data_IF_451708583417
#
_entry.id   IF_451708583417
#
_cell.length_a   1.000
_cell.length_b   1.000
_cell.length_c   1.000
_cell.angle_alpha   90.00
_cell.angle_beta   90.00
_cell.angle_gamma   90.00
#
_symmetry.space_group_name_H-M   'P 1'
#
loop_
_entity.id
_entity.type
_entity.pdbx_description
1 polymer ?
#
# COMPACT_ATOMS: atom_id res chain seq x y z
N UNK A 1 16.83 7.91 -17.33
CA UNK A 1 17.59 7.20 -15.84
C UNK A 1 16.81 5.61 -16.83
N UNK A 2 17.54 4.76 -16.72
CA UNK A 2 17.39 3.46 -17.17
C UNK A 2 17.18 2.34 -16.19
N UNK A 3 16.31 1.18 -16.27
CA UNK A 3 16.13 -0.16 -15.51
C UNK A 3 18.04 -0.27 -14.93
N UNK A 4 18.90 -0.39 -15.60
CA UNK A 4 20.00 -0.66 -15.71
C UNK A 4 20.98 -0.09 -14.73
N UNK A 5 20.47 1.66 -14.28
CA UNK A 5 21.31 1.97 -13.64
C UNK A 5 21.03 1.65 -11.91
N UNK A 6 19.97 0.84 -11.50
CA UNK A 6 19.53 0.22 -10.72
C UNK A 6 20.62 -1.01 -10.32
N UNK A 7 21.03 -1.57 -11.16
CA UNK A 7 21.48 -3.10 -10.98
C UNK A 7 22.68 -3.14 -10.33
N UNK A 8 22.81 -4.26 -9.00
CA UNK A 8 23.87 -4.59 -8.13
C UNK A 8 23.33 -5.58 -8.47
N UNK A 9 24.75 -6.84 -8.24
CA UNK A 9 24.95 -7.82 -7.61
C UNK A 9 24.63 -8.12 -6.33
N UNK A 10 24.04 -9.24 -6.02
CA UNK A 10 22.66 -9.60 -5.14
C UNK A 10 22.78 -11.20 -5.48
N UNK A 11 23.55 -11.77 -4.25
CA UNK A 11 23.62 -13.09 -4.20
C UNK A 11 22.86 -13.77 -3.62
N UNK A 12 22.24 -15.08 -4.10
CA UNK A 12 20.99 -15.77 -3.49
C UNK A 12 20.53 -16.00 -2.37
N UNK A 13 21.96 -16.33 -1.70
CA UNK A 13 22.12 -16.62 -0.15
C UNK A 13 21.90 -15.22 0.43
N UNK A 14 22.10 -14.07 0.32
CA UNK A 14 21.85 -12.89 1.12
C UNK A 14 19.86 -12.54 0.76
N UNK A 15 19.37 -13.11 0.49
CA UNK A 15 18.22 -12.96 0.22
C UNK A 15 17.42 -13.76 1.27
N UNK A 16 16.79 -13.26 2.34
CA UNK A 16 15.86 -13.59 3.53
C UNK A 16 15.05 -14.25 3.14
N UNK A 17 14.73 -15.67 3.35
CA UNK A 17 13.51 -16.19 2.35
C UNK A 17 12.47 -16.02 3.62
N UNK A 18 12.76 -16.28 4.73
CA UNK A 18 11.76 -15.78 6.01
C UNK A 18 12.31 -15.07 7.01
N UNK A 19 11.49 -13.99 7.88
CA UNK A 19 11.64 -13.21 8.92
C UNK A 19 12.73 -13.77 9.98
N UNK A 20 13.80 -13.15 10.58
CA UNK A 20 14.40 -13.60 11.85
C UNK A 20 13.11 -13.67 12.85
N UNK A 21 13.23 -14.74 13.66
CA UNK A 21 12.24 -15.24 14.70
C UNK A 21 12.28 -13.72 15.85
N UNK A 22 13.02 -13.69 16.19
CA UNK A 22 13.83 -12.20 16.55
C UNK A 22 13.69 -10.94 15.89
N UNK A 23 12.94 -10.42 15.47
CA UNK A 23 12.65 -9.21 14.69
C UNK A 23 13.33 -7.82 15.20
N UNK A 24 13.67 -7.71 16.21
CA UNK A 24 14.39 -6.59 17.08
C UNK A 24 15.61 -6.68 16.80
N UNK A 25 16.48 -7.99 17.34
CA UNK A 25 17.88 -8.58 16.44
C UNK A 25 18.02 -8.09 14.95
N UNK A 26 17.38 -8.20 14.37
CA UNK A 26 17.60 -7.55 12.54
C UNK A 26 18.98 -6.37 12.67
N UNK A 27 19.37 -6.57 11.61
CA UNK A 27 20.08 -6.01 11.54
C UNK A 27 19.89 -4.24 10.50
N UNK A 28 20.78 -3.40 11.06
CA UNK A 28 20.06 -1.89 10.32
C UNK A 28 20.93 -1.36 10.03
N UNK A 29 20.89 -0.77 8.37
CA UNK A 29 21.86 -0.13 8.01
C UNK A 29 21.36 1.69 8.33
N UNK A 30 22.51 2.58 8.77
CA UNK A 30 21.83 3.99 9.40
C UNK A 30 23.24 4.38 8.01
N UNK A 31 22.46 5.18 6.45
CA UNK A 31 23.35 6.06 5.47
C UNK A 31 22.89 7.18 5.87
N UNK A 32 23.88 8.06 6.24
CA UNK A 32 23.43 9.62 6.37
C UNK A 32 23.55 10.03 4.54
N UNK A 33 21.71 10.61 4.34
CA UNK A 33 21.78 11.18 2.98
C UNK A 33 22.29 12.32 2.43
N UNK A 34 23.52 13.55 3.45
CA UNK A 34 23.51 14.53 2.76
C UNK A 34 25.39 14.22 2.38
N UNK A 35 26.36 13.19 3.32
CA UNK A 35 27.70 12.93 3.43
C UNK A 35 27.84 11.41 3.04
N UNK A 36 27.00 10.33 2.63
CA UNK A 36 27.10 9.32 2.41
C UNK A 36 27.34 8.43 3.52
N UNK A 37 28.00 8.72 4.56
CA UNK A 37 28.28 7.94 6.08
C UNK A 37 27.38 6.60 6.41
N UNK A 38 27.96 5.86 6.61
CA UNK A 38 27.51 4.44 6.83
C UNK A 38 28.01 4.28 8.26
N UNK A 39 26.30 3.59 8.82
CA UNK A 39 27.04 2.89 10.47
C UNK A 39 26.21 1.70 10.00
N UNK A 40 26.79 0.81 10.18
CA UNK A 40 26.18 -0.80 10.78
C UNK A 40 25.35 -0.64 12.16
N UNK A 41 23.99 -0.87 12.76
CA UNK A 41 23.48 -1.27 14.04
C UNK A 41 22.66 -2.30 13.83
N UNK A 42 22.22 -2.57 15.08
CA UNK A 42 20.64 -3.09 15.52
C UNK A 42 19.66 -2.96 15.23
N UNK A 43 18.16 -2.78 14.88
CA UNK A 43 17.32 -2.44 14.68
C UNK A 43 16.74 -2.10 15.76
N UNK A 44 17.12 -2.27 16.63
CA UNK A 44 16.97 -1.63 18.38
C UNK A 44 17.30 -0.40 18.46
N UNK A 45 18.68 -0.49 18.27
CA UNK A 45 19.14 1.52 18.03
C UNK A 45 18.07 2.02 17.19
N UNK A 46 17.23 1.84 16.60
CA UNK A 46 16.71 3.02 16.38
C UNK A 46 15.70 4.04 17.25
N UNK A 47 16.16 3.33 18.28
CA UNK A 47 15.71 4.47 19.39
C UNK A 47 16.41 5.94 19.71
N UNK A 48 18.06 5.60 19.61
CA UNK A 48 19.30 6.62 19.76
C UNK A 48 18.93 7.50 18.05
N UNK A 49 18.06 7.11 17.27
CA UNK A 49 17.66 7.73 15.36
C UNK A 49 16.94 8.55 15.84
N UNK A 50 16.07 9.09 16.74
CA UNK A 50 14.58 9.63 16.46
C UNK A 50 14.91 10.71 18.03
N UNK A 51 14.44 11.84 17.41
CA UNK A 51 14.31 13.13 18.31
C UNK A 51 13.15 13.47 19.07
N UNK A 52 13.10 14.05 19.96
CA UNK A 52 11.87 14.62 20.37
C UNK A 52 11.33 15.16 19.19
N UNK A 53 10.04 15.33 18.63
CA UNK A 53 9.22 15.98 17.36
C UNK A 53 8.98 15.75 16.60
N UNK A 54 9.75 14.38 16.23
CA UNK A 54 10.06 13.38 15.30
C UNK A 54 8.25 12.64 15.14
N UNK A 55 7.94 12.69 13.55
CA UNK A 55 7.11 11.93 13.46
C UNK A 55 6.90 10.57 12.47
N UNK A 56 6.47 9.41 13.37
CA UNK A 56 6.69 8.13 12.58
C UNK A 56 5.37 7.67 11.94
N UNK A 57 5.42 7.44 10.57
CA UNK A 57 4.21 7.55 9.64
C UNK A 57 4.57 5.87 9.52
N UNK A 58 3.60 5.27 10.24
CA UNK A 58 3.83 3.48 9.51
C UNK A 58 2.41 3.55 8.77
N UNK A 59 2.67 2.54 8.06
CA UNK A 59 1.59 2.32 6.94
C UNK A 59 0.92 0.98 8.01
N UNK A 60 -0.72 1.10 7.54
CA UNK A 60 -1.25 0.19 8.41
C UNK A 60 -2.18 -0.26 7.58
N UNK A 61 -2.06 -1.10 6.60
CA UNK A 61 -2.74 -1.56 5.81
C UNK A 61 -3.95 -2.60 6.06
N UNK A 62 -5.34 -2.03 5.98
CA UNK A 62 -6.31 -3.30 6.27
C UNK A 62 -6.68 -3.59 5.20
N UNK A 63 -7.10 -5.04 4.63
CA UNK A 63 -8.03 -5.40 3.61
C UNK A 63 -9.71 -5.27 3.80
N UNK A 64 -10.21 -4.39 2.83
CA UNK A 64 -11.54 -4.09 3.05
C UNK A 64 -12.29 -5.32 1.72
N UNK A 65 -12.80 -6.07 2.12
CA UNK A 65 -13.85 -6.35 0.61
C UNK A 65 -14.29 -5.10 -0.03
N UNK A 66 -13.92 -4.71 -0.97
CA UNK A 66 -14.71 -2.92 -0.92
C UNK A 66 -14.50 -3.46 -2.35
N UNK A 67 -14.27 -4.54 -3.44
CA UNK A 67 -14.97 -4.69 -4.83
C UNK A 67 -16.50 -5.17 -4.90
N UNK A 68 -16.88 -4.78 -5.60
CA UNK A 68 -18.57 -5.21 -5.96
C UNK A 68 -18.42 -4.96 -7.58
N UNK A 69 -19.70 -6.02 -8.35
CA UNK A 69 -19.76 -5.69 -9.72
C UNK A 69 -21.29 -5.66 -9.15
N UNK A 70 -21.59 -5.55 -10.55
CA UNK A 70 -23.00 -5.02 -10.95
C UNK A 70 -23.54 -4.38 -12.31
N UNK A 71 -24.62 -3.49 -12.31
CA UNK A 71 -24.83 -2.61 -14.06
C UNK A 71 -25.61 -1.46 -13.81
N UNK A 72 -25.28 -0.57 -14.59
CA UNK A 72 -26.28 0.59 -14.75
C UNK A 72 -27.63 0.01 -15.29
N UNK A 73 -28.67 0.68 -14.68
CA UNK A 73 -29.89 1.00 -15.54
C UNK A 73 -30.08 0.50 -16.66
N UNK A 74 -29.28 0.69 -17.96
CA UNK A 74 -29.37 0.71 -19.00
C UNK A 74 -28.79 -0.95 -19.68
N UNK A 75 -28.46 -1.55 -18.09
CA UNK A 75 -27.90 -2.67 -18.85
C UNK A 75 -26.28 -3.14 -19.08
N UNK A 76 -25.64 -2.00 -18.95
CA UNK A 76 -24.02 -1.69 -19.12
C UNK A 76 -23.23 -2.51 -17.75
N UNK A 77 -22.63 -3.52 -17.98
CA UNK A 77 -21.78 -4.13 -16.58
C UNK A 77 -20.65 -2.89 -16.16
N UNK A 78 -20.74 -2.82 -14.66
CA UNK A 78 -19.96 -2.02 -13.76
C UNK A 78 -19.15 -3.08 -12.86
N UNK A 79 -17.65 -2.45 -12.74
CA UNK A 79 -17.00 -2.92 -11.33
C UNK A 79 -16.61 -1.31 -10.55
N UNK A 80 -16.89 -1.76 -9.11
CA UNK A 80 -17.14 -0.52 -8.20
C UNK A 80 -15.80 -1.21 -7.13
N UNK A 81 -15.60 -0.67 -7.05
CA UNK A 81 -13.86 -0.53 -5.93
C UNK A 81 -14.14 0.59 -4.56
N UNK A 82 -14.89 0.44 -3.88
CA UNK A 82 -15.19 1.19 -2.40
C UNK A 82 -13.49 1.22 -1.93
N UNK A 83 -13.20 2.72 -1.94
CA UNK A 83 -11.85 3.39 -1.20
C UNK A 83 -12.26 3.61 0.05
N UNK A 84 -12.93 4.53 0.54
CA UNK A 84 -13.67 4.66 1.98
C UNK A 84 -15.30 4.72 2.62
N UNK A 85 -15.97 4.47 3.20
CA UNK A 85 -16.75 5.01 4.00
C UNK A 85 -16.96 6.52 4.51
N UNK A 86 -18.05 7.13 4.17
CA UNK A 86 -18.06 8.62 4.33
C UNK A 86 -19.39 8.66 5.59
N UNK A 87 -19.89 7.58 5.31
CA UNK A 87 -21.02 7.23 7.07
C UNK A 87 -22.01 6.00 7.01
N UNK A 88 -22.83 5.59 7.49
CA UNK A 88 -23.45 4.37 7.00
C UNK A 88 -24.43 4.38 5.95
N UNK A 89 -24.32 4.80 4.79
CA UNK A 89 -24.92 5.12 3.63
C UNK A 89 -24.10 5.81 2.35
N UNK A 90 -23.14 6.51 2.41
CA UNK A 90 -22.33 6.42 1.59
C UNK A 90 -21.10 5.95 1.69
N UNK A 91 -20.08 6.00 0.07
CA UNK A 91 -18.64 5.77 0.01
C UNK A 91 -18.23 6.22 -1.17
N UNK A 92 -16.97 6.62 -0.85
CA UNK A 92 -16.31 7.12 -1.87
C UNK A 92 -16.03 5.83 -2.64
N UNK A 93 -15.67 5.61 -4.00
CA UNK A 93 -15.32 4.85 -4.94
C UNK A 93 -15.14 5.22 -6.36
N UNK A 94 -13.86 3.68 -6.68
CA UNK A 94 -13.79 4.00 -8.11
C UNK A 94 -14.21 3.46 -8.58
N UNK A 95 -15.07 3.41 -10.26
CA UNK A 95 -16.10 2.77 -10.87
C UNK A 95 -15.31 2.35 -12.46
N UNK A 96 -15.42 1.19 -12.45
CA UNK A 96 -14.74 0.79 -14.18
C UNK A 96 -15.98 0.72 -15.12
N UNK A 97 -15.94 1.73 -16.05
CA UNK A 97 -17.59 1.18 -16.97
C UNK A 97 -16.90 1.36 -18.68
N UNK A 98 -17.79 0.91 -19.48
CA UNK A 98 -17.21 1.75 -20.66
C UNK A 98 -17.38 2.87 -21.03
N UNK A 99 -18.85 3.34 -20.43
CA UNK A 99 -19.16 5.03 -20.50
C UNK A 99 -19.60 5.11 -18.61
N UNK A 100 -18.25 6.11 -18.48
CA UNK A 100 -19.21 6.22 -16.98
C UNK A 100 -20.29 6.89 -16.33
N UNK A 101 -20.60 6.37 -15.14
CA UNK A 101 -22.37 7.26 -14.81
C UNK A 101 -22.36 8.60 -14.61
N UNK A 102 -23.37 9.42 -14.81
CA UNK A 102 -23.22 10.68 -14.77
C UNK A 102 -23.81 10.63 -13.70
N UNK A 103 -24.27 12.15 -12.70
CA UNK A 103 -24.32 12.31 -11.36
C UNK A 103 -26.28 11.33 -11.58
N UNK A 104 -26.56 11.36 -10.34
CA UNK A 104 -27.93 10.68 -10.51
C UNK A 104 -28.41 8.90 -11.33
N UNK A 105 -27.40 8.88 -11.53
CA UNK A 105 -27.51 7.51 -12.51
C UNK A 105 -27.79 6.80 -11.14
N UNK A 106 -28.74 5.23 -11.31
CA UNK A 106 -28.67 4.34 -10.76
C UNK A 106 -27.59 3.09 -11.04
N UNK A 107 -27.48 2.39 -10.13
CA UNK A 107 -26.62 1.31 -10.13
C UNK A 107 -27.01 0.18 -9.33
N UNK A 108 -26.75 -0.93 -9.80
CA UNK A 108 -27.25 -1.97 -8.90
C UNK A 108 -26.12 -3.24 -8.54
N UNK A 109 -25.90 -3.27 -8.01
CA UNK A 109 -24.69 -3.69 -7.20
C UNK A 109 -25.20 -5.29 -6.59
N UNK A 110 -24.58 -6.60 -6.29
CA UNK A 110 -24.61 -7.60 -5.46
C UNK A 110 -25.64 -8.26 -6.75
N UNK A 111 -26.50 -8.25 -7.67
CA UNK A 111 -26.73 -9.16 -8.82
C UNK A 111 -25.61 -9.89 -10.02
N UNK A 112 -25.07 -10.58 -9.57
CA UNK A 112 -24.96 -11.48 -10.75
C UNK A 112 -24.84 -12.91 -10.50
N UNK A 113 -26.27 -13.52 -10.15
CA UNK A 113 -26.42 -14.65 -9.99
C UNK A 113 -27.51 -15.14 -10.86
#
# INVERSE_FOLDING_TARGET
MRVSDFNFDLPDELIARYPKTDRVSCRLLQLNGENGEIFHRTFSDVLDLIDEGDLLIFNNTRVIPARMFGRKASGGKIEVLVERMLDEHRFLAHIRSSKSPKEGAELFLGEDK
#
